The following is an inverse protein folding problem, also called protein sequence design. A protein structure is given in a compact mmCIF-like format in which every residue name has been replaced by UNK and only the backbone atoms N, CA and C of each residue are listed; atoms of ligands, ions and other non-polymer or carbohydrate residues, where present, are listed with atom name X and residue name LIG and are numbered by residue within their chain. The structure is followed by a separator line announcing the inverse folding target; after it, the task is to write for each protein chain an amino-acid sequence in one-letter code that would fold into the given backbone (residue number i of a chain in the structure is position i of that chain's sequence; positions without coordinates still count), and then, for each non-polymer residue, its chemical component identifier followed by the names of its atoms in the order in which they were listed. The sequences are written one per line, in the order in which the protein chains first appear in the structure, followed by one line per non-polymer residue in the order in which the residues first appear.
data_IF_646800767430
#
_entry.id   IF_646800767430
#
_cell.length_a   1.000
_cell.length_b   1.000
_cell.length_c   1.000
_cell.angle_alpha   90.00
_cell.angle_beta   90.00
_cell.angle_gamma   90.00
#
_symmetry.space_group_name_H-M   'P 1'
#
loop_
_entity.id
_entity.type
_entity.pdbx_description
1 polymer ?
#
# COMPACT_ATOMS: atom_id res chain seq x y z
N UNK A 1 47.75 49.08 42.18
CA UNK A 1 48.27 47.89 41.06
C UNK A 1 46.51 47.20 40.46
N UNK A 2 46.74 47.62 39.07
CA UNK A 2 45.43 47.71 38.45
C UNK A 2 45.07 45.81 38.16
N UNK A 3 44.04 45.33 38.26
CA UNK A 3 43.83 44.12 37.81
C UNK A 3 43.36 44.37 36.32
N UNK A 4 43.88 43.55 35.88
CA UNK A 4 43.52 43.18 34.33
C UNK A 4 42.14 42.54 33.90
N UNK A 5 41.21 43.32 33.15
CA UNK A 5 39.81 43.32 32.74
C UNK A 5 39.90 41.88 32.18
N UNK A 6 39.23 40.77 32.50
CA UNK A 6 39.52 39.61 31.68
C UNK A 6 38.36 39.92 30.66
N UNK A 7 38.43 39.82 28.97
CA UNK A 7 37.60 40.07 28.31
C UNK A 7 36.24 38.79 28.62
N UNK A 8 35.04 39.44 28.75
CA UNK A 8 33.58 38.55 28.63
C UNK A 8 33.96 37.62 27.62
N UNK A 9 33.86 36.48 27.71
CA UNK A 9 33.07 35.10 26.66
C UNK A 9 31.89 35.84 26.73
N UNK A 10 31.59 35.46 25.19
CA UNK A 10 30.33 35.55 24.44
C UNK A 10 29.95 34.70 24.46
N UNK A 11 28.44 34.37 24.75
CA UNK A 11 27.68 32.95 25.33
C UNK A 11 27.84 32.82 23.39
N UNK A 12 28.35 30.77 23.30
CA UNK A 12 28.25 30.56 22.64
C UNK A 12 26.26 30.00 21.91
N UNK A 13 26.31 30.20 20.63
CA UNK A 13 24.65 30.66 20.43
C UNK A 13 23.73 29.18 20.45
N UNK A 14 23.21 28.87 21.23
CA UNK A 14 22.31 27.48 21.73
C UNK A 14 22.14 27.13 20.15
N UNK A 15 22.34 25.51 20.47
CA UNK A 15 22.40 24.89 19.10
C UNK A 15 20.16 25.37 18.34
N UNK A 16 20.26 25.21 16.86
CA UNK A 16 19.01 25.75 16.80
C UNK A 16 18.38 24.54 17.38
N UNK A 17 16.89 24.84 17.55
CA UNK A 17 16.15 23.77 17.94
C UNK A 17 15.41 22.48 16.33
N UNK A 18 15.83 21.59 17.15
CA UNK A 18 15.45 20.59 15.64
C UNK A 18 13.84 20.52 15.42
N UNK A 19 13.47 20.61 14.54
CA UNK A 19 12.05 20.23 14.08
C UNK A 19 11.19 19.22 14.25
N UNK A 20 10.32 18.81 14.03
CA UNK A 20 9.46 17.39 14.87
C UNK A 20 9.65 16.74 13.16
N UNK A 21 10.11 17.03 12.22
CA UNK A 21 11.02 15.72 10.98
C UNK A 21 11.86 15.63 11.12
N UNK A 22 13.20 16.42 12.07
CA UNK A 22 14.52 15.92 12.11
C UNK A 22 14.44 15.47 13.62
N UNK A 23 13.54 15.00 14.35
CA UNK A 23 13.53 14.93 15.29
C UNK A 23 13.15 13.02 14.76
N UNK A 24 12.32 13.12 13.87
CA UNK A 24 11.60 11.73 13.87
C UNK A 24 12.57 11.08 12.89
N UNK A 25 13.67 11.48 11.86
CA UNK A 25 14.24 10.95 11.00
C UNK A 25 15.64 10.83 12.07
N UNK A 26 15.98 11.13 12.92
CA UNK A 26 16.74 10.62 14.17
C UNK A 26 16.78 9.55 14.78
N UNK A 27 15.24 9.38 15.39
CA UNK A 27 14.90 8.08 15.68
C UNK A 27 14.55 7.42 15.18
N UNK A 28 14.42 7.89 13.71
CA UNK A 28 14.43 6.90 12.55
C UNK A 28 15.82 5.57 12.40
N UNK A 29 16.78 6.75 12.45
CA UNK A 29 18.13 6.58 12.21
C UNK A 29 18.91 5.49 13.29
N UNK A 30 18.88 6.02 14.52
CA UNK A 30 19.35 5.65 15.58
C UNK A 30 18.41 4.20 15.87
N UNK A 31 17.10 3.92 15.45
CA UNK A 31 16.37 2.60 15.50
C UNK A 31 17.17 1.55 14.26
N UNK A 32 17.11 2.07 13.12
CA UNK A 32 17.88 1.15 12.21
C UNK A 32 19.34 1.07 12.43
N UNK A 33 19.80 1.98 13.01
CA UNK A 33 21.60 1.39 13.47
C UNK A 33 21.44 0.58 14.75
N UNK A 34 20.44 0.47 15.70
CA UNK A 34 20.17 -0.45 16.63
C UNK A 34 20.07 -1.77 16.14
N UNK A 35 19.34 -1.99 14.82
CA UNK A 35 18.92 -3.18 14.21
C UNK A 35 20.25 -4.26 13.93
N UNK A 36 20.12 -5.83 14.43
CA UNK A 36 20.83 -6.72 13.36
C UNK A 36 20.25 -6.52 12.41
N UNK A 37 21.60 -7.55 11.28
CA UNK A 37 21.69 -7.75 10.43
C UNK A 37 20.04 -8.53 9.76
N UNK A 38 19.85 -9.82 10.04
CA UNK A 38 18.85 -10.44 10.64
C UNK A 38 17.04 -9.72 10.53
N UNK A 39 17.50 -8.68 11.75
CA UNK A 39 15.97 -7.87 12.02
C UNK A 39 15.68 -6.80 10.43
N UNK A 40 16.97 -6.38 10.21
CA UNK A 40 17.11 -5.22 8.90
C UNK A 40 16.78 -6.07 7.63
N UNK A 41 16.77 -6.94 7.71
CA UNK A 41 16.59 -8.27 6.53
C UNK A 41 14.94 -8.64 6.34
N UNK A 42 14.96 -9.16 7.64
CA UNK A 42 13.05 -9.37 7.97
C UNK A 42 12.02 -8.08 7.65
N UNK A 43 12.33 -6.99 8.02
CA UNK A 43 11.92 -5.70 7.40
C UNK A 43 11.71 -5.89 6.21
N UNK A 44 12.24 -5.88 5.30
CA UNK A 44 12.08 -6.02 3.90
C UNK A 44 10.94 -6.76 3.54
N UNK A 45 10.88 -7.92 3.95
CA UNK A 45 9.37 -8.77 3.24
C UNK A 45 8.21 -8.81 3.82
N UNK A 46 7.53 -8.43 3.22
CA UNK A 46 6.52 -8.37 2.83
C UNK A 46 5.45 -9.67 2.29
N UNK A 47 5.26 -10.37 3.18
CA UNK A 47 5.32 -12.28 2.65
C UNK A 47 3.69 -12.55 2.58
N UNK A 48 2.90 -13.49 1.72
CA UNK A 48 1.58 -13.75 1.89
C UNK A 48 1.86 -14.54 3.37
N UNK A 49 0.16 -13.99 4.22
CA UNK A 49 0.43 -14.77 5.87
C UNK A 49 0.46 -16.32 5.65
N UNK A 50 1.22 -16.72 6.38
CA UNK A 50 1.26 -18.10 6.61
C UNK A 50 -0.02 -18.57 6.59
N UNK A 51 0.13 -19.87 6.67
CA UNK A 51 -1.27 -21.09 7.30
C UNK A 51 -1.16 -21.03 8.46
N UNK A 52 -0.10 -21.33 8.74
CA UNK A 52 -0.07 -21.69 11.11
C UNK A 52 1.47 -20.84 11.34
N UNK A 53 1.16 -21.14 12.45
CA UNK A 53 2.34 -20.05 12.99
C UNK A 53 2.86 -18.84 13.09
N UNK A 54 2.11 -18.20 12.63
CA UNK A 54 2.16 -16.87 11.79
C UNK A 54 2.71 -15.93 12.70
N UNK A 55 2.64 -15.77 14.59
CA UNK A 55 3.18 -14.89 15.59
C UNK A 55 4.61 -15.75 15.59
N UNK A 56 4.68 -16.99 15.56
CA UNK A 56 5.71 -17.50 15.61
C UNK A 56 6.73 -17.43 14.16
N UNK A 57 6.52 -17.22 12.88
CA UNK A 57 7.49 -16.77 11.48
C UNK A 57 7.47 -14.79 11.35
N UNK A 58 6.49 -14.40 12.41
CA UNK A 58 7.21 -12.79 12.45
C UNK A 58 7.75 -12.98 13.51
N UNK A 59 7.72 -12.91 14.58
CA UNK A 59 9.08 -13.23 15.61
C UNK A 59 10.53 -13.72 14.92
N UNK A 60 10.37 -14.45 14.35
CA UNK A 60 11.16 -15.29 14.04
C UNK A 60 12.13 -14.74 13.10
N UNK A 61 11.36 -14.24 12.29
CA UNK A 61 11.75 -14.01 10.69
C UNK A 61 11.86 -12.20 10.88
N UNK A 62 11.29 -11.91 12.11
CA UNK A 62 11.26 -10.39 11.91
C UNK A 62 10.77 -9.72 10.75
N UNK A 63 9.25 -10.19 10.20
CA UNK A 63 8.93 -9.72 8.94
C UNK A 63 8.33 -8.36 8.92
N UNK A 64 8.26 -7.49 8.02
CA UNK A 64 7.90 -6.39 8.10
C UNK A 64 6.54 -6.09 7.37
N UNK A 65 6.00 -7.22 6.98
CA UNK A 65 4.51 -7.30 6.95
C UNK A 65 3.89 -8.65 5.84
N UNK A 66 2.84 -8.84 6.42
CA UNK A 66 1.94 -9.72 6.13
C UNK A 66 0.68 -9.30 4.76
N UNK A 67 0.18 -10.04 4.24
CA UNK A 67 -0.56 -9.94 2.78
C UNK A 67 -1.21 -11.11 3.08
N UNK A 68 -2.82 -10.60 3.63
CA UNK A 68 -4.12 -11.59 3.78
C UNK A 68 -4.71 -11.65 2.34
N UNK A 69 -4.50 -13.01 1.97
CA UNK A 69 -5.98 -13.73 1.33
C UNK A 69 -7.37 -14.32 1.67
N UNK A 70 -8.01 -14.91 1.16
CA UNK A 70 -9.45 -15.31 1.09
C UNK A 70 -9.62 -16.24 2.21
N UNK A 71 -8.71 -17.10 2.73
CA UNK A 71 -8.41 -17.89 3.57
C UNK A 71 -8.52 -17.25 5.17
N UNK A 72 -7.87 -16.26 5.19
CA UNK A 72 -7.54 -15.19 6.32
C UNK A 72 -8.25 -14.88 6.31
N UNK A 73 -9.54 -14.45 6.08
CA UNK A 73 -10.58 -14.49 6.93
C UNK A 73 -11.40 -15.29 7.42
N UNK A 74 -11.27 -16.56 7.35
CA UNK A 74 -12.12 -17.63 8.03
C UNK A 74 -11.17 -18.61 8.81
N UNK A 75 -11.97 -19.03 9.61
CA UNK A 75 -11.61 -19.64 10.90
C UNK A 75 -11.27 -21.68 10.07
N UNK A 76 -10.80 -21.89 11.14
CA UNK A 76 -10.50 -23.50 10.74
C UNK A 76 -11.40 -24.58 9.82
N UNK A 77 -12.85 -23.80 10.28
CA UNK A 77 -13.56 -24.76 9.51
C UNK A 77 -14.12 -24.11 8.30
N UNK A 78 -13.56 -23.43 8.13
CA UNK A 78 -14.25 -22.09 6.62
C UNK A 78 -15.08 -21.94 6.75
N UNK A 79 -15.73 -21.52 8.08
CA UNK A 79 -16.78 -20.14 7.89
C UNK A 79 -15.80 -18.65 7.99
N UNK A 80 -16.70 -17.63 7.94
CA UNK A 80 -16.64 -16.27 7.81
C UNK A 80 -15.94 -15.54 9.27
N UNK A 81 -14.93 -14.88 9.50
CA UNK A 81 -14.64 -14.61 11.40
C UNK A 81 -15.75 -13.12 11.68
N UNK A 82 -16.19 -13.21 12.66
CA UNK A 82 -16.48 -12.18 12.46
C UNK A 82 -15.48 -10.60 13.09
N UNK A 83 -15.75 -9.91 13.06
CA UNK A 83 -15.37 -7.89 13.29
C UNK A 83 -14.36 -8.63 14.36
N UNK A 84 -14.61 -9.05 15.30
CA UNK A 84 -14.30 -9.41 16.51
C UNK A 84 -12.90 -10.25 17.03
N UNK A 85 -12.79 -11.09 16.22
CA UNK A 85 -12.15 -12.42 16.16
C UNK A 85 -11.46 -12.04 14.86
N UNK A 86 -11.30 -11.49 13.64
CA UNK A 86 -10.95 -11.19 13.09
C UNK A 86 -9.54 -9.72 13.44
N UNK A 87 -10.06 -9.08 14.24
CA UNK A 87 -9.13 -7.83 15.05
C UNK A 87 -8.87 -8.53 16.17
N UNK A 88 -8.80 -9.31 16.84
CA UNK A 88 -8.32 -9.90 17.61
C UNK A 88 -7.04 -10.86 17.27
N UNK A 89 -7.38 -11.58 15.85
CA UNK A 89 -6.39 -12.18 15.16
C UNK A 89 -5.33 -11.03 14.43
N UNK A 90 -5.72 -10.40 14.02
CA UNK A 90 -4.45 -9.30 13.86
C UNK A 90 -3.66 -8.79 14.46
N UNK A 91 -4.49 -8.28 15.75
CA UNK A 91 -4.06 -7.95 16.92
C UNK A 91 -2.83 -8.47 17.76
N UNK A 92 -2.91 -10.05 17.74
CA UNK A 92 -2.28 -10.91 17.91
C UNK A 92 -0.65 -10.78 17.10
N UNK A 93 -0.82 -10.84 15.64
CA UNK A 93 0.36 -10.82 14.84
C UNK A 93 0.98 -9.60 15.36
N UNK A 94 0.04 -8.28 15.39
CA UNK A 94 1.31 -7.19 15.70
C UNK A 94 1.63 -7.31 17.08
N UNK A 95 1.24 -8.08 18.61
CA UNK A 95 1.79 -7.99 19.66
C UNK A 95 3.07 -9.46 19.34
N UNK A 96 3.20 -9.73 18.18
CA UNK A 96 4.41 -10.44 18.06
C UNK A 96 5.74 -10.04 17.11
N UNK A 97 5.37 -9.13 16.76
CA UNK A 97 6.10 -8.29 16.08
C UNK A 97 6.79 -7.02 16.93
N UNK A 98 8.45 -7.07 16.91
CA UNK A 98 9.37 -5.89 17.25
C UNK A 98 9.28 -4.58 16.84
N UNK A 99 8.84 -4.36 15.26
CA UNK A 99 7.96 -3.17 14.75
C UNK A 99 6.61 -3.64 14.29
N UNK A 100 5.81 -2.12 14.20
CA UNK A 100 4.63 -2.09 13.67
C UNK A 100 4.73 -2.81 12.44
N UNK A 101 3.97 -4.07 12.31
CA UNK A 101 3.23 -4.51 10.93
C UNK A 101 2.45 -4.04 9.77
N UNK A 102 3.15 -4.10 8.72
CA UNK A 102 2.47 -3.76 7.56
C UNK A 102 1.20 -4.42 7.62
N UNK A 103 0.01 -4.85 7.37
CA UNK A 103 -0.94 -6.10 7.52
C UNK A 103 -1.69 -5.14 5.46
N UNK A 104 -1.57 -6.35 4.90
CA UNK A 104 -2.01 -5.88 3.74
C UNK A 104 -3.22 -6.61 3.24
N UNK A 105 -4.21 -6.02 2.53
CA UNK A 105 -5.20 -6.82 1.30
C UNK A 105 -5.65 -6.44 0.05
N UNK A 106 -5.88 -6.88 -0.82
CA UNK A 106 -6.37 -6.82 -1.71
C UNK A 106 -7.52 -6.59 -2.02
N UNK A 107 -8.30 -5.08 -1.86
CA UNK A 107 -9.60 -4.66 -1.87
C UNK A 107 -9.44 -3.58 -3.23
N UNK A 108 -9.36 -4.31 -4.44
CA UNK A 108 -9.27 -3.17 -5.57
C UNK A 108 -10.98 -2.57 -5.76
N UNK A 109 -11.42 -3.56 -5.57
CA UNK A 109 -13.19 -3.58 -6.24
C UNK A 109 -13.36 -4.47 -7.19
N UNK A 110 -14.52 -4.90 -7.40
CA UNK A 110 -15.15 -6.14 -8.10
C UNK A 110 -14.43 -7.18 -8.42
N UNK A 111 -13.72 -7.61 -9.02
CA UNK A 111 -13.38 -8.86 -9.40
C UNK A 111 -12.30 -9.41 -7.95
N UNK A 112 -11.38 -8.63 -7.95
CA UNK A 112 -10.54 -8.70 -6.58
C UNK A 112 -10.60 -7.76 -5.05
N UNK A 113 -11.31 -8.64 -4.61
CA UNK A 113 -11.43 -8.01 -3.57
C UNK A 113 -11.51 -9.47 -2.37
N UNK A 114 -10.99 -9.40 -0.80
CA UNK A 114 -10.86 -10.16 0.16
C UNK A 114 -11.19 -10.02 1.61
N UNK A 115 -11.10 -8.73 1.95
CA UNK A 115 -11.73 -8.31 3.27
C UNK A 115 -13.41 -8.02 2.78
N UNK A 116 -13.83 -7.52 1.78
CA UNK A 116 -15.42 -7.18 1.52
C UNK A 116 -16.21 -8.41 1.43
N UNK A 117 -16.11 -9.29 1.09
CA UNK A 117 -16.52 -10.73 0.51
C UNK A 117 -16.77 -11.64 1.80
N UNK A 118 -16.33 -10.67 3.16
CA UNK A 118 -16.52 -11.55 4.42
C UNK A 118 -17.81 -10.57 4.83
N UNK A 119 -19.23 -11.18 4.85
CA UNK A 119 -20.18 -10.46 5.12
C UNK A 119 -20.64 -10.19 7.11
N UNK A 120 -19.59 -10.20 7.32
CA UNK A 120 -19.81 -10.30 8.96
C UNK A 120 -18.39 -8.88 8.58
N UNK A 121 -17.96 -7.98 7.73
CA UNK A 121 -16.86 -7.55 7.98
C UNK A 121 -17.34 -5.64 7.65
N UNK A 122 -18.17 -6.45 5.86
CA UNK A 122 -19.08 -5.28 5.26
C UNK A 122 -20.09 -5.86 5.00
N UNK A 123 -21.35 -5.31 4.90
CA UNK A 123 -22.51 -5.08 4.03
C UNK A 123 -22.35 -5.83 2.43
N UNK A 124 -21.72 -5.27 1.73
CA UNK A 124 -21.64 -5.86 0.38
C UNK A 124 -19.77 -5.42 -0.08
N UNK A 125 -19.37 -6.51 -0.78
CA UNK A 125 -18.23 -6.56 -1.52
C UNK A 125 -18.47 -5.04 -2.00
N UNK A 126 -17.07 -4.61 -2.52
CA UNK A 126 -16.44 -3.16 -2.42
C UNK A 126 -16.58 -3.72 -4.36
N UNK A 127 -17.37 -2.29 -5.13
CA UNK A 127 -17.50 -2.01 -6.91
C UNK A 127 -16.28 -2.09 -6.82
N UNK A 128 -15.93 -1.87 -8.45
CA UNK A 128 -14.73 -1.73 -9.35
C UNK A 128 -15.24 -0.09 -9.07
N UNK A 129 -13.43 0.70 -9.54
CA UNK A 129 -13.77 1.74 -9.83
C UNK A 129 -14.55 2.01 -10.84
N UNK A 130 -14.66 1.59 -12.10
CA UNK A 130 -15.69 1.51 -13.21
C UNK A 130 -16.98 1.82 -13.01
N UNK A 131 -17.25 0.65 -12.45
CA UNK A 131 -18.89 0.55 -11.14
C UNK A 131 -18.95 2.05 -10.70
N UNK A 132 -18.56 1.91 -9.76
CA UNK A 132 -18.67 3.62 -8.90
C UNK A 132 -18.78 4.73 -9.64
N UNK A 133 -17.78 5.15 -10.87
CA UNK A 133 -17.48 5.86 -11.26
C UNK A 133 -18.69 6.37 -12.37
N UNK A 134 -19.18 5.17 -12.70
CA UNK A 134 -20.31 5.17 -13.61
C UNK A 134 -21.92 5.34 -12.89
N UNK A 135 -21.77 4.84 -11.41
CA UNK A 135 -22.79 4.93 -10.62
C UNK A 135 -23.26 6.38 -10.19
N UNK A 136 -21.78 7.13 -9.66
CA UNK A 136 -21.98 8.05 -8.84
C UNK A 136 -20.93 9.45 -9.02
N UNK A 137 -20.43 9.19 -10.56
CA UNK A 137 -19.25 10.31 -10.82
C UNK A 137 -18.05 9.95 -10.08
N UNK A 138 -17.09 10.49 -9.85
CA UNK A 138 -15.62 10.93 -9.24
C UNK A 138 -15.94 11.21 -7.91
N UNK A 139 -16.82 12.18 -7.52
CA UNK A 139 -16.74 12.12 -5.86
C UNK A 139 -17.61 11.25 -5.46
N UNK A 140 -18.04 10.27 -5.94
CA UNK A 140 -19.30 9.41 -5.19
C UNK A 140 -18.30 8.24 -5.47
N UNK A 141 -17.14 8.18 -6.02
CA UNK A 141 -16.18 6.95 -6.22
C UNK A 141 -14.93 7.41 -4.98
N UNK A 142 -14.94 8.65 -4.84
CA UNK A 142 -13.57 8.81 -3.53
C UNK A 142 -14.31 9.03 -2.17
N UNK A 143 -15.39 9.06 -2.27
CA UNK A 143 -16.43 8.98 -0.83
C UNK A 143 -16.20 7.21 -0.67
N UNK A 144 -16.44 6.68 -1.73
CA UNK A 144 -17.33 5.30 -1.09
C UNK A 144 -15.75 4.65 -1.16
N UNK A 145 -14.27 4.37 -1.51
CA UNK A 145 -13.00 4.46 -1.03
C UNK A 145 -12.50 4.71 -0.26
N UNK A 146 -12.82 6.27 0.43
CA UNK A 146 -12.58 6.77 1.62
C UNK A 146 -13.07 5.67 2.98
N UNK A 147 -14.79 5.75 2.63
CA UNK A 147 -15.28 4.65 3.66
C UNK A 147 -14.88 3.38 4.26
N UNK A 148 -14.72 2.57 2.59
CA UNK A 148 -13.90 1.01 2.85
C UNK A 148 -12.61 1.33 3.26
N UNK A 149 -11.76 2.20 2.82
CA UNK A 149 -10.73 2.47 3.71
C UNK A 149 -11.02 2.47 5.15
N UNK A 150 -11.27 3.54 5.47
CA UNK A 150 -11.58 3.65 7.00
C UNK A 150 -11.98 2.26 7.76
N UNK A 151 -12.96 1.65 6.76
CA UNK A 151 -13.78 0.73 7.48
C UNK A 151 -12.39 -0.66 7.63
N UNK A 152 -11.57 -0.67 6.82
CA UNK A 152 -9.65 -1.97 6.39
C UNK A 152 -9.48 -1.21 7.63
N UNK A 153 -9.18 0.50 8.15
CA UNK A 153 -8.32 0.21 9.34
C UNK A 153 -8.26 -0.17 10.13
N UNK A 154 -9.67 0.69 10.81
CA UNK A 154 -10.81 0.00 11.64
C UNK A 154 -10.17 -1.63 12.15
N UNK A 155 -10.00 -2.40 11.31
CA UNK A 155 -10.54 -4.13 11.60
C UNK A 155 -8.41 -4.07 11.51
N UNK A 156 -7.71 -3.38 11.32
CA UNK A 156 -6.64 -3.89 11.39
C UNK A 156 -5.70 -3.80 10.13
N UNK A 157 -5.98 -3.45 9.56
CA UNK A 157 -5.38 -3.60 8.11
C UNK A 157 -5.12 -1.97 7.66
N UNK A 158 -3.73 -2.25 7.64
CA UNK A 158 -2.72 -0.70 7.10
C UNK A 158 -2.65 -0.69 5.98
N UNK A 159 -2.24 -1.32 5.18
CA UNK A 159 -2.00 -1.20 3.24
C UNK A 159 -3.15 -1.82 2.62
N UNK A 160 -3.79 -1.52 2.14
CA UNK A 160 -4.49 -1.93 0.56
C UNK A 160 -3.58 -1.59 -0.63
N UNK A 161 -3.60 -2.83 -0.99
CA UNK A 161 -2.91 -3.49 -2.52
C UNK A 161 -3.58 -2.43 -3.61
N UNK A 162 -4.05 -1.38 -3.74
CA UNK A 162 -4.64 -0.50 -4.05
C UNK A 162 -4.18 0.97 -4.69
N UNK A 163 -4.87 1.81 -5.17
CA UNK A 163 -5.23 1.47 -6.35
C UNK A 163 -4.61 1.02 -7.66
N UNK A 164 -5.10 0.38 -8.41
CA UNK A 164 -4.42 0.16 -9.92
C UNK A 164 -4.56 1.19 -11.02
N UNK A 165 -2.87 1.13 -11.17
CA UNK A 165 -2.94 2.29 -11.96
C UNK A 165 -2.85 1.60 -13.59
N UNK A 166 -3.15 0.78 -13.86
CA UNK A 166 -2.97 -0.10 -15.50
C UNK A 166 -3.94 1.18 -16.15
N UNK A 167 -3.18 1.28 -17.58
CA UNK A 167 -4.19 1.39 -18.53
C UNK A 167 -4.96 0.79 -19.68
N UNK A 168 -6.08 0.90 -19.71
CA UNK A 168 -7.02 0.06 -20.30
C UNK A 168 -8.07 0.52 -20.85
N UNK A 169 -8.15 0.13 -22.34
CA UNK A 169 -9.53 0.73 -22.84
C UNK A 169 -10.58 -0.47 -23.38
N UNK A 170 -9.94 -1.17 -24.19
CA UNK A 170 -10.41 -2.49 -24.76
C UNK A 170 -10.66 -3.86 -23.45
N UNK A 171 -11.91 -3.58 -23.49
CA UNK A 171 -12.87 -4.84 -22.86
C UNK A 171 -11.83 -6.24 -23.10
N UNK A 172 -11.36 -6.82 -24.14
CA UNK A 172 -11.00 -7.83 -23.91
C UNK A 172 -9.42 -8.12 -22.90
N UNK A 173 -8.61 -6.98 -23.07
CA UNK A 173 -7.90 -7.21 -22.25
C UNK A 173 -7.66 -7.96 -20.86
N UNK A 174 -7.13 -8.45 -20.13
CA UNK A 174 -7.08 -8.80 -19.01
C UNK A 174 -7.40 -7.83 -17.84
N UNK A 175 -6.90 -7.09 -17.91
CA UNK A 175 -6.54 -6.13 -17.03
C UNK A 175 -7.51 -5.30 -16.79
N UNK A 176 -8.27 -5.17 -17.63
CA UNK A 176 -9.49 -3.97 -18.04
C UNK A 176 -10.44 -4.17 -16.87
N UNK A 177 -11.18 -4.92 -16.52
CA UNK A 177 -11.79 -5.38 -15.43
C UNK A 177 -11.58 -4.75 -14.08
N UNK A 178 -10.26 -4.78 -13.66
CA UNK A 178 -9.52 -4.41 -12.58
C UNK A 178 -9.47 -2.62 -12.87
N UNK A 179 -8.85 -2.36 -13.88
CA UNK A 179 -8.37 -0.88 -14.02
C UNK A 179 -9.60 0.43 -14.26
N UNK A 180 -8.92 1.50 -14.70
CA UNK A 180 -10.22 2.36 -14.39
C UNK A 180 -11.56 2.58 -15.27
N UNK A 181 -10.12 1.82 -16.74
CA UNK A 181 -11.20 1.22 -17.84
C UNK A 181 -10.89 2.54 -18.80
N UNK A 182 -10.36 3.85 -18.69
CA UNK A 182 -9.75 5.00 -19.75
C UNK A 182 -8.52 4.83 -19.82
N UNK A 183 -8.65 6.21 -20.83
CA UNK A 183 -7.18 6.23 -21.27
C UNK A 183 -6.33 7.22 -20.04
N UNK A 184 -5.04 7.14 -20.48
CA UNK A 184 -3.97 7.31 -19.77
C UNK A 184 -4.08 8.82 -18.78
N UNK A 185 -4.66 10.05 -19.30
CA UNK A 185 -4.85 11.02 -18.66
C UNK A 185 -5.93 10.85 -17.79
N UNK A 186 -7.24 10.34 -18.17
CA UNK A 186 -8.24 10.36 -16.88
C UNK A 186 -7.67 9.44 -16.05
N UNK A 187 -6.96 7.89 -16.26
CA UNK A 187 -6.61 7.56 -15.23
C UNK A 187 -6.03 8.08 -14.43
N UNK A 188 -4.61 8.86 -15.06
CA UNK A 188 -3.69 9.66 -13.89
C UNK A 188 -4.80 10.80 -12.91
N UNK A 189 -5.30 11.60 -13.88
CA UNK A 189 -6.57 11.91 -12.93
C UNK A 189 -7.53 11.40 -11.84
N UNK A 190 -7.51 10.07 -12.13
CA UNK A 190 -8.21 9.77 -11.30
C UNK A 190 -7.37 9.20 -10.03
N UNK A 191 -6.25 8.57 -10.32
CA UNK A 191 -5.00 8.33 -9.26
C UNK A 191 -4.78 9.58 -8.49
N UNK A 192 -4.64 10.70 -8.89
CA UNK A 192 -4.24 11.61 -8.33
C UNK A 192 -5.25 12.31 -6.99
N UNK A 193 -6.45 11.86 -7.47
CA UNK A 193 -7.57 12.35 -6.41
C UNK A 193 -7.86 11.40 -5.90
N UNK A 194 -7.73 9.80 -5.84
CA UNK A 194 -8.06 8.54 -4.87
C UNK A 194 -6.79 8.01 -3.75
N UNK A 195 -5.55 8.57 -4.45
CA UNK A 195 -4.28 8.48 -3.41
C UNK A 195 -4.62 8.73 -1.86
N UNK A 196 -4.97 10.64 -2.19
CA UNK A 196 -5.43 11.46 -0.92
C UNK A 196 -6.53 10.89 0.24
N UNK A 197 -7.45 9.81 -0.78
CA UNK A 197 -8.63 9.42 0.11
C UNK A 197 -8.01 8.18 1.15
N UNK A 198 -6.82 7.46 0.94
CA UNK A 198 -6.19 6.33 0.95
C UNK A 198 -5.02 6.67 2.75
N UNK A 199 -5.02 7.95 2.55
CA UNK A 199 -4.16 8.78 3.05
C UNK A 199 -4.84 9.37 4.51
N UNK A 200 -6.03 10.02 3.74
CA UNK A 200 -7.17 10.37 4.98
C UNK A 200 -7.87 9.04 5.58
N UNK A 201 -7.94 8.48 5.28
CA UNK A 201 -8.59 6.67 5.85
C UNK A 201 -7.04 6.29 6.93
N UNK A 202 -6.02 6.78 6.67
CA UNK A 202 -5.14 6.16 7.21
C UNK A 202 -4.54 4.84 7.07
N UNK A 203 -4.94 4.89 5.64
CA UNK A 203 -4.31 3.27 5.43
C UNK A 203 -3.28 3.96 3.97
N UNK A 204 -2.30 2.99 3.74
CA UNK A 204 -1.03 3.23 2.95
C UNK A 204 -1.81 2.28 1.42
N UNK A 205 -1.48 3.12 0.66
CA UNK A 205 -1.90 2.59 -1.06
C UNK A 205 -0.98 1.85 -1.50
N UNK A 206 -1.12 0.98 -2.78
CA UNK A 206 0.12 0.49 -3.52
C UNK A 206 -0.48 0.63 -4.80
N UNK A 207 0.53 1.36 -5.36
CA UNK A 207 0.03 1.96 -6.75
C UNK A 207 0.72 0.51 -7.57
N UNK A 208 -0.19 -0.36 -8.61
CA UNK A 208 0.01 -1.04 -9.28
C UNK A 208 -0.37 -1.10 -10.52
N UNK A 209 -0.04 -2.18 -11.75
CA UNK A 209 1.24 -2.87 -11.80
C UNK A 209 2.57 -2.37 -12.21
N UNK A 210 2.98 -1.28 -11.72
CA UNK A 210 4.37 -0.97 -12.58
C UNK A 210 5.37 -1.91 -13.35
N UNK A 211 5.53 -1.81 -14.42
CA UNK A 211 5.11 -0.06 -15.40
C UNK A 211 3.75 -0.21 -15.93
N UNK A 212 3.22 -1.36 -15.84
CA UNK A 212 2.22 -0.83 -16.92
C UNK A 212 1.44 -2.26 -16.97
N UNK A 213 0.29 -3.03 -16.96
CA UNK A 213 -0.46 -3.83 -17.72
C UNK A 213 -0.38 -4.18 -19.36
N UNK A 214 -0.84 -2.83 -19.81
CA UNK A 214 -1.10 -2.80 -21.01
C UNK A 214 -2.25 -3.99 -21.41
N UNK A 215 -1.77 -4.85 -22.80
CA UNK A 215 -2.35 -5.78 -23.37
C UNK A 215 -1.54 -7.25 -23.09
N UNK A 216 -1.38 -7.23 -22.11
CA UNK A 216 -0.41 -8.57 -21.35
C UNK A 216 -1.50 -9.53 -21.09
N UNK A 217 -0.84 -10.77 -21.23
CA UNK A 217 -1.70 -11.96 -20.99
C UNK A 217 -1.45 -11.81 -19.14
N UNK A 218 -2.20 -12.72 -18.21
CA UNK A 218 -2.03 -12.48 -16.75
C UNK A 218 -1.26 -13.16 -16.74
N UNK A 219 -0.38 -12.77 -16.13
CA UNK A 219 1.38 -13.22 -15.56
C UNK A 219 1.19 -14.32 -14.35
N UNK A 220 -0.37 -14.81 -13.78
CA UNK A 220 -0.51 -15.75 -12.95
C UNK A 220 -0.86 -16.99 -13.40
N UNK A 221 -0.80 -17.09 -14.85
CA UNK A 221 -0.91 -18.23 -15.60
C UNK A 221 0.30 -18.70 -16.40
N UNK A 222 1.44 -17.67 -16.89
CA UNK A 222 2.46 -17.66 -17.51
C UNK A 222 3.59 -15.99 -17.52
N UNK A 223 4.23 -16.43 -18.21
CA UNK A 223 5.26 -15.66 -18.42
C UNK A 223 4.56 -14.41 -19.41
N UNK A 224 4.82 -13.63 -18.92
CA UNK A 224 4.05 -12.38 -20.10
C UNK A 224 5.52 -11.85 -20.44
N UNK A 225 4.90 -11.26 -22.04
CA UNK A 225 6.59 -10.60 -22.59
C UNK A 225 6.24 -9.61 -23.45
N UNK A 226 6.48 -8.06 -22.67
CA UNK A 226 5.77 -7.10 -23.12
C UNK A 226 7.26 -6.40 -24.47
N UNK A 227 6.42 -6.49 -25.35
CA UNK A 227 7.39 -6.07 -26.43
C UNK A 227 7.11 -4.59 -26.77
N UNK A 228 6.22 -3.52 -26.31
CA UNK A 228 5.66 -2.56 -26.30
C UNK A 228 7.12 -1.19 -26.11
N UNK A 229 7.13 -0.29 -26.73
CA UNK A 229 8.32 0.23 -26.86
C UNK A 229 8.29 1.53 -25.81
N UNK A 230 9.55 2.18 -25.31
CA UNK A 230 9.69 2.99 -23.96
C UNK A 230 8.80 4.29 -23.95
N UNK A 231 8.89 4.95 -25.31
CA UNK A 231 7.72 5.56 -25.51
C UNK A 231 6.56 5.43 -25.11
N UNK A 232 5.70 4.51 -25.40
CA UNK A 232 4.18 4.44 -25.19
C UNK A 232 4.36 3.71 -23.50
N UNK A 233 5.67 3.27 -22.82
CA UNK A 233 5.36 3.84 -21.23
C UNK A 233 5.77 4.90 -20.59
N UNK A 234 6.56 6.30 -21.00
CA UNK A 234 6.37 7.41 -21.51
C UNK A 234 5.12 8.11 -21.27
N UNK A 235 4.61 8.15 -22.35
CA UNK A 235 3.14 8.85 -23.02
C UNK A 235 1.89 8.13 -22.57
N UNK A 236 1.73 7.02 -21.70
CA UNK A 236 0.62 6.61 -21.24
C UNK A 236 1.13 5.71 -20.30
N UNK A 237 1.56 4.76 -20.01
CA UNK A 237 1.39 3.58 -18.62
C UNK A 237 2.22 4.66 -17.45
N UNK A 238 3.30 5.21 -17.87
CA UNK A 238 3.48 6.13 -16.14
C UNK A 238 2.76 7.27 -15.98
N UNK A 239 1.68 7.81 -16.68
CA UNK A 239 1.25 8.61 -16.22
C UNK A 239 0.52 8.49 -14.77
N UNK A 240 -0.49 7.95 -14.64
CA UNK A 240 -0.98 7.26 -13.68
C UNK A 240 -0.18 7.07 -12.29
N UNK A 241 0.93 6.55 -12.50
CA UNK A 241 2.38 6.25 -11.32
C UNK A 241 2.69 7.72 -11.07
N UNK A 242 3.23 8.23 -11.71
CA UNK A 242 3.45 9.74 -11.85
C UNK A 242 2.38 10.34 -11.20
N UNK A 243 1.28 10.54 -11.54
CA UNK A 243 0.45 11.41 -10.33
C UNK A 243 -0.17 10.75 -9.09
N UNK A 244 -0.02 9.40 -8.78
CA UNK A 244 0.15 8.87 -7.96
C UNK A 244 1.11 9.01 -6.81
N UNK A 245 2.29 8.90 -7.28
CA UNK A 245 3.72 9.35 -6.72
C UNK A 245 3.60 10.89 -5.90
N UNK A 246 3.13 11.64 -7.04
CA UNK A 246 3.00 13.03 -7.07
C UNK A 246 1.74 13.50 -6.03
N UNK A 247 0.53 12.59 -5.90
CA UNK A 247 -0.24 12.90 -4.70
C UNK A 247 0.09 12.51 -3.35
N UNK A 248 1.35 11.45 -2.98
CA UNK A 248 1.92 10.92 -1.90
C UNK A 248 1.58 9.59 -1.41
N UNK A 249 1.52 8.50 -2.69
CA UNK A 249 1.32 7.36 -2.52
C UNK A 249 3.11 6.99 -2.07
N UNK A 250 3.03 5.92 -0.95
CA UNK A 250 3.97 5.03 -0.48
C UNK A 250 4.66 4.77 -1.31
N UNK A 251 3.83 3.12 -1.66
CA UNK A 251 4.35 2.31 -2.84
C UNK A 251 3.91 2.15 -3.50
N UNK A 252 5.18 1.35 -4.48
CA UNK A 252 4.90 0.73 -5.67
C UNK A 252 5.24 -0.67 -6.13
N UNK A 253 3.91 -1.24 -6.68
CA UNK A 253 4.05 -2.91 -6.45
C UNK A 253 4.70 -3.07 -8.52
N UNK A 254 5.73 -3.55 -8.22
CA UNK A 254 6.05 -4.12 -9.94
C UNK A 254 5.83 -5.22 -10.40
N UNK A 255 5.09 -5.39 -11.44
CA UNK A 255 4.76 -6.77 -12.12
C UNK A 255 5.60 -7.36 -12.07
N UNK A 256 4.98 -8.80 -12.93
CA UNK A 256 6.24 -9.67 -13.02
C UNK A 256 6.38 -10.08 -14.53
N UNK A 257 6.02 -9.03 -15.60
CA UNK A 257 6.64 -8.83 -16.84
C UNK A 257 7.92 -9.03 -17.33
N UNK A 258 8.20 -9.51 -18.39
CA UNK A 258 9.61 -9.03 -19.11
C UNK A 258 9.37 -8.16 -20.06
N UNK A 259 9.76 -6.90 -19.35
CA UNK A 259 9.92 -5.73 -20.35
C UNK A 259 11.11 -5.65 -21.12
N UNK A 260 11.17 -5.82 -22.32
CA UNK A 260 12.01 -5.95 -23.69
C UNK A 260 12.48 -4.50 -23.42
N UNK A 261 11.99 -3.59 -23.29
CA UNK A 261 12.46 -2.05 -23.70
C UNK A 261 13.29 -1.33 -22.13
N UNK A 262 13.36 -1.94 -21.31
CA UNK A 262 13.66 -1.92 -19.86
C UNK A 262 14.83 -2.03 -19.38
#
# INVERSE_FOLDING_TARGET
PDVPDTPAVDPTPAPPEQTPEQLAEQRLNERIEGMTLEEKVGQLFFVRCPETDVAEDVKTYHLGGLLLFGRDYKDADGNWLSADDFTAKLASYQAAADLPLFIGSDEEGGTVTRASRNPNLFSSPLKSPQELYAAAGMDGLLEETLRYNERLKALGINVNFAPVCDVSTDENDFIHARSFGKDAQATADYISRVVPEYESAGVACVLKHFPGYGNNVDTHTGIAVDERSYETFETSDFLPFSAGIAAGAPFVLVSHNIVNCM
#
